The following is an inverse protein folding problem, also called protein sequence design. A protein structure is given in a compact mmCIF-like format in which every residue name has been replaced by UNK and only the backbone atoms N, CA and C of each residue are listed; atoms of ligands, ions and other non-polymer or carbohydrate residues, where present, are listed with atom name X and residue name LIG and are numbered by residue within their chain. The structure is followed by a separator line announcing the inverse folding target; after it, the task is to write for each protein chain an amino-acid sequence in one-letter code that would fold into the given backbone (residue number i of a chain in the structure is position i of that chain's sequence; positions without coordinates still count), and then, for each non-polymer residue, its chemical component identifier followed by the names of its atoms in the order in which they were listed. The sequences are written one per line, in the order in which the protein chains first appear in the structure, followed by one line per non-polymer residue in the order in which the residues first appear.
data_IF_614827797711
#
_entry.id   IF_614827797711
#
_cell.length_a   1.000
_cell.length_b   1.000
_cell.length_c   1.000
_cell.angle_alpha   90.00
_cell.angle_beta   90.00
_cell.angle_gamma   90.00
#
_symmetry.space_group_name_H-M   'P 1'
#
loop_
_entity.id
_entity.type
_entity.pdbx_description
1 polymer ?
#
# COMPACT_ATOMS: atom_id res chain seq x y z
N UNK A 1 -5.81 -4.41 28.59
CA UNK A 1 -4.98 -4.18 26.94
C UNK A 1 -4.19 -4.80 26.70
N UNK A 2 -2.82 -4.86 27.73
CA UNK A 2 -1.60 -5.61 26.87
C UNK A 2 -1.84 -7.30 26.91
N UNK A 3 -2.87 -7.82 27.94
CA UNK A 3 -3.30 -9.43 28.23
C UNK A 3 -4.15 -9.53 27.25
N UNK A 4 -4.81 -8.94 27.03
CA UNK A 4 -6.35 -9.34 25.96
C UNK A 4 -6.03 -9.01 24.47
N UNK A 5 -4.65 -8.04 24.29
CA UNK A 5 -4.04 -8.15 22.78
C UNK A 5 -2.95 -9.37 22.52
N UNK A 6 -2.79 -9.59 23.87
CA UNK A 6 -1.76 -10.81 23.49
C UNK A 6 -2.57 -12.18 23.25
N UNK A 7 -3.62 -12.20 23.77
CA UNK A 7 -5.01 -13.36 23.51
C UNK A 7 -5.44 -13.30 22.28
N UNK A 8 -5.87 -12.00 21.44
CA UNK A 8 -6.12 -11.87 20.08
C UNK A 8 -5.42 -12.25 19.29
N UNK A 9 -4.09 -12.05 19.28
CA UNK A 9 -2.71 -12.40 18.98
C UNK A 9 -2.76 -13.80 18.60
N UNK A 10 -3.17 -14.80 19.60
CA UNK A 10 -3.22 -15.98 20.04
C UNK A 10 -4.22 -16.39 19.57
N UNK A 11 -5.46 -16.01 18.92
CA UNK A 11 -6.37 -16.27 18.19
C UNK A 11 -5.89 -16.24 16.76
N UNK A 12 -5.46 -15.33 16.93
CA UNK A 12 -5.35 -15.04 14.86
C UNK A 12 -4.26 -16.02 15.26
N UNK A 13 -3.37 -16.49 15.38
CA UNK A 13 -2.29 -17.52 15.31
C UNK A 13 -2.98 -18.47 14.99
N UNK A 14 -4.02 -19.42 16.15
CA UNK A 14 -5.04 -20.48 16.13
C UNK A 14 -5.19 -20.40 14.69
N UNK A 15 -5.95 -19.11 13.87
CA UNK A 15 -6.26 -19.71 13.08
C UNK A 15 -5.26 -19.31 11.90
N UNK A 16 -4.16 -18.60 11.82
CA UNK A 16 -3.31 -19.19 11.06
C UNK A 16 -2.51 -20.45 10.58
N UNK A 17 -2.77 -21.21 12.32
CA UNK A 17 -2.01 -22.52 11.69
C UNK A 17 -2.95 -23.56 10.75
N UNK A 18 -4.38 -22.99 10.37
CA UNK A 18 -5.25 -23.79 10.31
C UNK A 18 -5.62 -23.39 8.63
N UNK A 19 -4.39 -22.60 8.13
CA UNK A 19 -4.57 -22.28 6.71
C UNK A 19 -3.16 -22.28 6.11
N UNK A 20 -3.99 -23.22 4.76
CA UNK A 20 -2.56 -23.81 4.14
C UNK A 20 -2.43 -22.64 2.94
N UNK A 21 -1.28 -22.87 2.66
CA UNK A 21 -0.71 -21.71 1.51
C UNK A 21 -1.66 -21.42 0.37
N UNK A 22 -2.35 -21.86 -0.18
CA UNK A 22 -3.43 -22.35 -1.21
C UNK A 22 -4.65 -21.44 -0.71
N UNK A 23 -4.95 -21.39 0.47
CA UNK A 23 -5.81 -20.71 0.62
C UNK A 23 -5.31 -18.90 0.91
N UNK A 24 -4.39 -19.09 1.43
CA UNK A 24 -3.51 -17.74 1.66
C UNK A 24 -3.18 -16.87 0.02
N UNK A 25 -2.75 -17.85 -0.77
CA UNK A 25 -3.14 -17.37 -2.09
C UNK A 25 -4.07 -16.95 -3.21
N UNK A 26 -5.07 -18.12 -2.65
CA UNK A 26 -6.77 -17.53 -3.33
C UNK A 26 -7.36 -16.01 -2.37
N UNK A 27 -6.94 -15.37 -1.80
CA UNK A 27 -7.31 -14.66 -1.26
C UNK A 27 -6.70 -13.43 -1.74
N UNK A 28 -5.39 -13.96 -1.56
CA UNK A 28 -4.67 -12.35 -2.58
C UNK A 28 -5.22 -12.32 -3.90
N UNK A 29 -4.84 -13.55 -4.77
CA UNK A 29 -5.61 -13.95 -6.15
C UNK A 29 -6.65 -13.36 -6.41
N UNK A 30 -8.06 -13.56 -5.44
CA UNK A 30 -9.19 -12.55 -5.28
C UNK A 30 -9.01 -11.06 -5.47
N UNK A 31 -8.06 -10.12 -4.52
CA UNK A 31 -7.63 -8.81 -4.54
C UNK A 31 -7.16 -8.60 -6.05
N UNK A 32 -5.91 -9.60 -6.70
CA UNK A 32 -5.63 -9.29 -7.66
C UNK A 32 -6.40 -9.09 -8.77
N UNK A 33 -7.38 -9.90 -9.03
CA UNK A 33 -8.49 -10.10 -10.48
C UNK A 33 -9.67 -9.30 -9.93
N UNK A 34 -9.79 -8.41 -9.03
CA UNK A 34 -10.71 -7.51 -8.30
C UNK A 34 -11.87 -8.18 -7.80
N UNK A 35 -12.43 -9.41 -7.50
CA UNK A 35 -13.08 -10.33 -7.03
C UNK A 35 -12.96 -9.71 -5.15
N UNK A 36 -14.21 -10.08 -4.92
CA UNK A 36 -14.48 -10.20 -3.91
C UNK A 36 -13.72 -11.06 -2.82
N UNK A 37 -12.48 -10.49 -1.97
CA UNK A 37 -11.62 -11.42 -0.91
C UNK A 37 -12.71 -12.38 0.22
N UNK A 38 -13.65 -11.54 0.48
CA UNK A 38 -14.79 -11.88 1.83
C UNK A 38 -15.61 -13.57 1.27
N UNK A 39 -15.66 -14.01 0.16
CA UNK A 39 -16.20 -14.92 -0.38
C UNK A 39 -15.43 -16.11 -0.15
N UNK A 40 -14.37 -15.77 -0.73
CA UNK A 40 -13.39 -17.04 -0.60
C UNK A 40 -13.00 -17.03 1.00
N UNK A 41 -12.78 -16.06 2.16
CA UNK A 41 -12.84 -15.72 3.04
C UNK A 41 -13.54 -16.66 4.04
N UNK A 42 -14.95 -16.77 3.22
CA UNK A 42 -16.29 -17.92 3.86
C UNK A 42 -16.46 -18.95 3.49
N UNK A 43 -15.88 -19.33 2.25
CA UNK A 43 -15.63 -20.82 2.42
C UNK A 43 -14.59 -21.22 2.52
N UNK A 44 -12.91 -20.64 3.27
CA UNK A 44 -12.28 -21.40 3.28
C UNK A 44 -13.00 -21.21 5.52
N UNK A 45 -13.76 -20.27 6.14
CA UNK A 45 -14.37 -20.29 7.39
C UNK A 45 -15.37 -21.69 7.16
N UNK A 46 -16.30 -21.91 6.29
CA UNK A 46 -17.27 -22.76 5.99
C UNK A 46 -16.54 -24.30 6.20
N UNK A 47 -15.53 -24.38 5.35
CA UNK A 47 -14.56 -25.69 5.28
C UNK A 47 -13.91 -25.51 7.03
N UNK A 48 -13.90 -25.00 7.40
CA UNK A 48 -12.64 -25.08 9.20
C UNK A 48 -14.32 -25.16 9.76
N UNK A 49 -15.64 -25.16 9.71
CA UNK A 49 -16.55 -24.99 10.57
C UNK A 49 -17.09 -26.55 10.29
N UNK A 50 -17.69 -26.91 9.05
CA UNK A 50 -17.91 -28.30 8.46
C UNK A 50 -17.24 -29.49 9.10
N UNK A 51 -17.46 -30.35 9.67
CA UNK A 51 -17.31 -31.57 9.73
C UNK A 51 -17.62 -32.34 8.54
N UNK A 52 -16.55 -32.40 7.16
CA UNK A 52 -16.77 -33.03 6.12
C UNK A 52 -17.50 -34.52 7.05
N UNK A 53 -18.63 -34.44 7.20
CA UNK A 53 -19.60 -35.19 7.41
C UNK A 53 -20.40 -35.85 5.88
N UNK A 54 -20.12 -36.82 5.86
CA UNK A 54 -20.13 -37.48 3.91
C UNK A 54 -19.06 -36.85 3.06
N UNK A 55 -18.51 -37.93 2.81
CA UNK A 55 -17.69 -38.41 1.57
C UNK A 55 -16.95 -37.19 0.64
N UNK A 56 -15.58 -37.38 0.48
CA UNK A 56 -14.90 -36.54 -0.40
C UNK A 56 -13.18 -36.21 0.47
N UNK A 57 -12.87 -35.86 1.51
CA UNK A 57 -11.61 -35.19 1.63
C UNK A 57 -11.06 -36.26 2.60
N UNK A 58 -10.03 -37.48 2.46
CA UNK A 58 -9.62 -38.31 2.83
C UNK A 58 -8.29 -37.86 4.13
N UNK A 59 -7.95 -36.59 4.39
CA UNK A 59 -6.61 -36.75 4.59
C UNK A 59 -7.11 -35.10 6.32
N UNK A 60 -8.28 -34.82 6.83
CA UNK A 60 -8.67 -34.28 7.98
C UNK A 60 -9.58 -35.25 9.03
N UNK A 61 -8.36 -35.10 10.28
CA UNK A 61 -9.33 -35.69 11.00
C UNK A 61 -10.75 -35.22 11.55
N UNK A 62 -12.02 -35.48 11.69
CA UNK A 62 -12.82 -34.40 12.25
C UNK A 62 -12.89 -34.28 13.74
N UNK A 63 -11.91 -35.00 14.60
CA UNK A 63 -11.70 -34.44 15.47
C UNK A 63 -10.92 -33.34 16.45
N UNK A 64 -9.65 -33.55 15.33
CA UNK A 64 -9.19 -32.05 15.47
C UNK A 64 -9.91 -30.86 15.12
N UNK A 65 -10.26 -30.75 13.94
CA UNK A 65 -11.48 -29.89 13.77
C UNK A 65 -12.32 -29.28 14.91
N UNK A 66 -12.87 -30.36 15.64
CA UNK A 66 -13.90 -29.97 16.68
C UNK A 66 -12.91 -29.32 17.84
N UNK A 67 -11.97 -29.55 18.08
CA UNK A 67 -11.02 -29.27 19.37
C UNK A 67 -10.83 -28.08 18.80
N UNK A 68 -10.31 -27.64 17.81
CA UNK A 68 -10.19 -26.04 17.07
C UNK A 68 -11.42 -25.26 17.11
N UNK A 69 -12.24 -25.61 17.08
CA UNK A 69 -13.73 -24.79 16.88
C UNK A 69 -13.95 -24.74 18.23
N UNK A 70 -13.88 -25.47 19.46
CA UNK A 70 -13.66 -25.38 20.81
C UNK A 70 -12.42 -24.47 21.59
N UNK A 71 -11.74 -24.48 21.12
CA UNK A 71 -10.67 -23.60 21.47
C UNK A 71 -10.31 -22.41 20.95
N UNK A 72 -10.99 -22.19 19.46
CA UNK A 72 -11.67 -20.86 18.94
C UNK A 72 -12.59 -20.32 20.03
N UNK A 73 -13.62 -20.92 20.37
CA UNK A 73 -14.62 -20.04 21.21
C UNK A 73 -14.49 -19.73 22.52
N UNK A 74 -14.10 -20.84 23.03
CA UNK A 74 -13.03 -20.00 24.25
C UNK A 74 -12.23 -19.27 24.33
N UNK A 75 -11.03 -19.24 23.40
CA UNK A 75 -9.98 -18.23 23.87
C UNK A 75 -10.88 -16.70 22.84
N UNK A 76 -11.94 -16.30 21.34
CA UNK A 76 -12.62 -15.75 21.69
C UNK A 76 -13.64 -14.91 23.33
N UNK A 77 -14.15 -15.66 23.47
CA UNK A 77 -14.73 -15.49 24.81
C UNK A 77 -13.90 -14.83 26.00
N UNK A 78 -12.14 -15.69 26.12
CA UNK A 78 -11.71 -14.50 27.27
C UNK A 78 -11.70 -13.00 26.88
N UNK A 79 -11.33 -12.82 25.68
CA UNK A 79 -11.35 -11.23 25.69
C UNK A 79 -12.09 -10.33 25.80
N UNK A 80 -12.14 -9.34 26.97
CA UNK A 80 -12.92 -9.03 27.53
C UNK A 80 -13.26 -7.61 26.66
N UNK A 81 -12.36 -7.01 25.94
CA UNK A 81 -12.43 -6.01 24.98
C UNK A 81 -11.88 -6.02 23.80
N UNK A 82 -12.23 -7.21 22.99
CA UNK A 82 -12.07 -7.20 21.68
C UNK A 82 -11.80 -6.16 20.53
N UNK A 83 -12.78 -5.45 20.49
CA UNK A 83 -12.60 -4.26 19.85
C UNK A 83 -12.28 -3.35 20.12
N UNK A 84 -11.60 -3.12 21.12
CA UNK A 84 -10.39 -2.04 21.74
C UNK A 84 -8.92 -2.35 20.73
N UNK A 85 -8.72 -4.27 21.33
CA UNK A 85 -7.50 -4.57 20.70
C UNK A 85 -7.73 -4.34 19.12
N UNK A 86 -8.84 -4.62 18.58
CA UNK A 86 -8.82 -4.66 16.75
C UNK A 86 -8.63 -3.41 16.83
N UNK A 87 -8.87 -2.22 17.23
CA UNK A 87 -8.63 -1.04 16.56
C UNK A 87 -7.27 -0.60 16.99
N UNK A 88 -6.70 -1.17 18.34
CA UNK A 88 -5.58 -0.73 18.16
C UNK A 88 -4.07 -1.45 16.74
N UNK A 89 -4.78 -2.26 16.84
CA UNK A 89 -4.03 -3.21 15.91
C UNK A 89 -4.24 -2.88 14.21
N UNK A 90 -5.31 -2.70 13.89
CA UNK A 90 -5.29 -1.84 12.62
C UNK A 90 -5.03 -0.16 12.76
N UNK A 91 -4.63 0.11 13.83
CA UNK A 91 -3.65 1.43 14.55
C UNK A 91 -2.16 1.28 14.19
N UNK A 92 -1.98 -0.21 13.95
CA UNK A 92 -0.97 -0.48 13.93
C UNK A 92 -0.68 -0.98 11.96
N UNK A 93 -1.52 -1.59 11.80
CA UNK A 93 -1.32 -2.03 10.16
C UNK A 93 -1.64 -0.49 9.24
N UNK A 94 -2.18 0.15 9.54
CA UNK A 94 -2.54 1.45 8.68
C UNK A 94 -1.13 2.28 8.91
N UNK A 95 -0.24 1.97 7.98
CA UNK A 95 1.13 2.51 8.07
C UNK A 95 0.16 4.11 6.87
N UNK A 96 -0.86 4.61 6.62
CA UNK A 96 -0.94 6.01 6.34
C UNK A 96 -0.13 6.90 7.26
N UNK A 97 0.06 8.38 6.70
CA UNK A 97 1.08 8.89 7.37
C UNK A 97 1.01 10.17 6.95
N UNK A 98 0.75 11.30 7.93
CA UNK A 98 0.94 12.66 6.88
C UNK A 98 2.71 13.30 6.45
N UNK A 99 3.12 13.07 5.99
CA UNK A 99 3.98 13.03 4.49
C UNK A 99 3.67 14.13 3.57
N UNK A 100 3.83 15.11 3.95
CA UNK A 100 3.61 16.50 3.33
C UNK A 100 4.55 16.65 1.79
N UNK A 101 4.29 16.33 0.34
CA UNK A 101 5.12 16.45 -0.56
C UNK A 101 5.85 17.96 -0.65
N UNK A 102 5.95 18.64 0.34
CA UNK A 102 5.93 20.28 0.08
C UNK A 102 7.60 20.66 -0.58
N UNK A 103 7.89 21.51 -0.93
CA UNK A 103 8.75 21.73 -2.05
C UNK A 103 9.52 23.05 -1.17
N UNK A 104 9.40 23.45 0.03
CA UNK A 104 10.13 24.36 0.64
C UNK A 104 10.86 23.77 1.38
N UNK A 105 11.94 23.93 0.75
CA UNK A 105 13.48 22.88 1.74
C UNK A 105 14.59 24.72 2.45
N UNK A 106 14.06 24.67 3.41
CA UNK A 106 14.98 25.51 4.30
C UNK A 106 16.95 25.12 4.23
N UNK A 107 17.16 26.07 4.06
CA UNK A 107 18.80 26.17 3.72
C UNK A 107 19.09 25.34 5.27
N UNK A 108 18.64 25.52 6.62
CA UNK A 108 18.76 24.64 7.34
C UNK A 108 19.21 23.27 7.20
N UNK A 109 18.03 22.53 6.45
CA UNK A 109 17.51 21.09 6.19
C UNK A 109 18.85 20.73 5.15
N UNK A 110 20.03 21.11 4.57
CA UNK A 110 20.85 20.96 3.88
C UNK A 110 22.31 20.39 4.57
N UNK A 111 22.47 20.56 5.83
CA UNK A 111 23.17 19.81 6.64
C UNK A 111 22.54 18.22 6.84
N UNK A 112 21.74 18.01 7.78
CA UNK A 112 20.50 17.11 8.33
C UNK A 112 20.46 16.11 7.47
N UNK A 113 20.32 16.49 5.74
CA UNK A 113 19.80 15.95 4.35
C UNK A 113 21.25 15.30 3.98
N UNK A 114 22.15 16.14 3.87
CA UNK A 114 23.72 15.77 3.41
C UNK A 114 24.24 14.04 4.58
N UNK A 115 23.67 14.38 5.86
CA UNK A 115 23.97 12.95 7.04
C UNK A 115 23.09 12.03 6.43
N UNK A 116 21.66 12.39 6.46
CA UNK A 116 21.20 11.02 5.53
C UNK A 116 21.27 10.29 4.57
N UNK A 117 21.81 11.27 3.61
CA UNK A 117 22.05 10.88 2.21
C UNK A 117 23.24 9.96 2.19
N UNK A 118 24.50 10.12 3.19
CA UNK A 118 25.13 9.63 3.45
C UNK A 118 25.00 8.07 3.97
N UNK A 119 23.92 8.13 4.71
CA UNK A 119 23.52 6.93 5.39
C UNK A 119 22.69 5.77 4.24
N UNK A 120 21.91 6.67 3.69
CA UNK A 120 21.71 5.89 2.82
C UNK A 120 21.17 5.72 1.07
N UNK A 121 22.34 6.52 0.52
CA UNK A 121 22.67 6.70 -0.66
C UNK A 121 23.57 5.34 -1.61
N UNK A 122 23.96 4.38 -0.22
CA UNK A 122 24.69 3.21 -0.66
C UNK A 122 23.42 1.97 -1.59
N UNK A 123 24.20 1.16 -2.40
CA UNK A 123 22.93 0.05 -2.89
C UNK A 123 22.72 -0.77 -1.81
N UNK A 124 23.61 -1.13 -0.76
CA UNK A 124 23.73 -1.90 0.65
C UNK A 124 22.12 -1.33 1.49
N UNK A 125 22.47 -0.23 1.50
CA UNK A 125 21.42 0.33 1.84
C UNK A 125 20.00 0.50 1.31
N UNK A 126 19.56 0.97 0.24
CA UNK A 126 18.75 0.69 -0.72
C UNK A 126 18.03 -0.49 -0.70
N UNK A 127 19.22 -1.51 -0.87
CA UNK A 127 18.39 -3.03 -0.40
C UNK A 127 17.66 -3.32 0.59
N UNK A 128 18.97 -3.28 1.95
CA UNK A 128 17.87 -3.60 3.07
C UNK A 128 16.93 -2.83 2.98
N UNK A 129 16.75 -1.53 3.03
CA UNK A 129 15.66 -0.60 3.13
C UNK A 129 14.24 -1.58 2.54
N UNK A 130 14.83 -1.89 0.78
CA UNK A 130 13.63 -2.78 0.05
C UNK A 130 12.88 -3.82 0.93
N UNK A 131 14.26 -4.77 1.04
CA UNK A 131 14.42 -5.66 1.62
C UNK A 131 13.35 -6.27 3.20
N UNK A 132 13.64 -4.54 4.20
CA UNK A 132 13.26 -5.07 5.56
C UNK A 132 11.23 -4.09 4.69
N UNK A 133 11.04 -3.06 4.17
CA UNK A 133 9.77 -3.02 3.41
C UNK A 133 9.16 -3.99 3.15
N UNK A 134 9.65 -4.82 2.05
CA UNK A 134 9.33 -6.24 1.98
C UNK A 134 8.95 -7.20 2.65
N UNK A 135 9.79 -7.68 4.00
CA UNK A 135 9.20 -8.23 4.74
C UNK A 135 8.19 -7.54 5.82
N UNK A 136 8.37 -6.28 5.70
CA UNK A 136 7.16 -5.80 6.87
C UNK A 136 5.35 -5.70 6.00
N UNK A 137 5.53 -5.48 4.38
CA UNK A 137 4.49 -5.62 3.78
C UNK A 137 3.95 -7.06 3.79
N UNK A 138 5.03 -8.21 3.91
CA UNK A 138 4.52 -9.16 3.55
C UNK A 138 4.08 -9.92 4.79
N UNK A 139 4.33 -9.32 6.21
CA UNK A 139 4.04 -9.88 7.09
C UNK A 139 2.38 -9.11 7.64
N UNK A 140 2.47 -8.46 7.37
CA UNK A 140 0.90 -7.38 7.61
C UNK A 140 -0.13 -7.85 6.68
N UNK A 141 0.36 -8.35 5.72
CA UNK A 141 -0.47 -8.78 4.37
C UNK A 141 -1.09 -9.95 5.17
N UNK A 142 -0.12 -10.58 5.72
CA UNK A 142 -0.58 -11.98 6.22
C UNK A 142 -1.24 -12.07 7.09
N UNK A 143 -1.46 -11.14 7.97
CA UNK A 143 -1.96 -10.75 9.10
C UNK A 143 -3.43 -10.21 9.21
N UNK A 144 -3.37 -9.16 7.93
CA UNK A 144 -4.57 -9.18 6.96
C UNK A 144 -5.53 -10.57 6.26
N UNK A 145 -4.93 -11.01 6.01
CA UNK A 145 -5.32 -12.72 5.42
C UNK A 145 -5.93 -13.58 6.66
N UNK A 146 -5.25 -13.35 7.65
CA UNK A 146 -5.43 -14.04 8.81
C UNK A 146 -6.64 -13.73 9.58
N UNK A 147 -7.05 -12.08 9.42
CA UNK A 147 -8.06 -11.63 10.42
C UNK A 147 -9.47 -11.39 9.59
N UNK A 148 -9.05 -11.79 8.07
CA UNK A 148 -10.27 -11.74 7.15
C UNK A 148 -11.14 -13.16 7.52
N UNK A 149 -9.95 -13.98 7.78
CA UNK A 149 -10.57 -15.21 8.13
C UNK A 149 -11.58 -15.58 9.15
N UNK A 150 -10.70 -15.33 10.43
CA UNK A 150 -11.29 -14.88 11.79
C UNK A 150 -12.31 -14.30 11.63
N UNK A 151 -12.98 -13.19 11.19
CA UNK A 151 -13.77 -12.52 11.37
C UNK A 151 -15.06 -13.51 10.50
N UNK A 152 -14.67 -14.08 9.16
CA UNK A 152 -15.82 -14.81 8.55
C UNK A 152 -16.07 -16.36 9.44
N UNK A 153 -15.06 -16.65 10.33
CA UNK A 153 -15.64 -17.87 11.30
C UNK A 153 -16.23 -17.13 12.61
N UNK A 154 -15.99 -15.70 12.67
CA UNK A 154 -16.64 -15.00 13.80
C UNK A 154 -18.41 -14.89 13.63
N UNK A 155 -18.66 -14.58 12.34
CA UNK A 155 -19.93 -14.26 11.90
C UNK A 155 -20.67 -15.66 12.13
N UNK A 156 -20.12 -16.77 12.11
CA UNK A 156 -21.22 -18.05 11.49
C UNK A 156 -20.47 -18.58 13.01
N UNK A 157 -19.65 -18.55 13.92
CA UNK A 157 -19.87 -18.81 15.41
C UNK A 157 -21.01 -18.07 15.78
N UNK A 158 -21.77 -19.16 17.28
CA UNK A 158 -22.56 -18.18 17.26
C UNK A 158 -22.04 -17.51 19.02
N UNK A 159 -23.19 -16.22 18.71
CA UNK A 159 -22.55 -14.90 19.33
C UNK A 159 -22.50 -15.17 21.12
N UNK A 160 -23.26 -15.42 21.50
CA UNK A 160 -23.26 -16.16 22.74
C UNK A 160 -21.80 -16.88 23.51
N UNK A 161 -21.06 -18.21 22.61
CA UNK A 161 -20.19 -18.50 23.21
C UNK A 161 -18.98 -18.07 22.58
N UNK A 162 -18.86 -16.97 21.36
CA UNK A 162 -17.52 -16.17 21.37
C UNK A 162 -17.53 -14.96 22.40
N UNK A 163 -18.93 -14.41 23.43
CA UNK A 163 -18.79 -13.46 23.95
C UNK A 163 -19.05 -12.03 24.02
N UNK A 164 -19.78 -12.20 22.49
CA UNK A 164 -19.60 -10.91 21.86
C UNK A 164 -21.37 -10.80 22.04
N UNK A 165 -21.95 -9.64 21.61
CA UNK A 165 -23.02 -9.35 21.81
C UNK A 165 -23.66 -8.71 20.52
N UNK A 166 -24.93 -8.72 19.98
CA UNK A 166 -25.87 -8.48 19.02
C UNK A 166 -25.09 -7.50 17.95
N UNK A 167 -24.95 -6.29 19.19
CA UNK A 167 -23.95 -5.14 18.14
C UNK A 167 -22.63 -5.45 17.62
N UNK A 168 -21.34 -6.12 18.54
CA UNK A 168 -20.27 -6.56 17.96
C UNK A 168 -20.58 -7.60 16.87
N UNK A 169 -21.73 -8.41 17.20
CA UNK A 169 -21.79 -9.27 15.59
C UNK A 169 -21.92 -8.56 14.68
N UNK A 170 -22.78 -7.25 14.69
CA UNK A 170 -22.92 -6.51 13.56
C UNK A 170 -21.60 -5.78 12.98
N UNK A 171 -20.60 -5.08 13.94
CA UNK A 171 -19.60 -4.30 14.01
C UNK A 171 -18.75 -5.35 12.96
N UNK A 172 -18.79 -6.62 13.92
CA UNK A 172 -17.70 -7.58 13.06
C UNK A 172 -18.19 -7.35 11.23
N UNK A 173 -19.03 -7.03 10.96
CA UNK A 173 -19.97 -7.45 9.78
C UNK A 173 -19.96 -5.93 8.80
N UNK A 174 -20.26 -5.36 9.76
CA UNK A 174 -20.07 -3.67 8.70
C UNK A 174 -19.12 -2.65 8.79
N UNK A 175 -17.97 -3.16 10.15
CA UNK A 175 -17.03 -2.36 9.80
C UNK A 175 -15.50 -2.86 9.81
N UNK A 176 -15.19 -4.11 10.71
CA UNK A 176 -14.18 -4.67 10.82
C UNK A 176 -13.70 -5.42 9.69
N UNK A 177 -14.13 -6.15 8.91
CA UNK A 177 -14.74 -6.73 7.50
C UNK A 177 -14.12 -6.09 6.27
N UNK A 178 -15.11 -4.74 6.22
CA UNK A 178 -14.44 -3.77 4.92
C UNK A 178 -13.41 -2.99 4.91
N UNK A 179 -12.98 -2.81 6.83
CA UNK A 179 -11.74 -2.35 6.87
C UNK A 179 -10.49 -2.86 6.53
N UNK A 180 -10.85 -4.21 7.03
CA UNK A 180 -9.42 -5.44 6.51
C UNK A 180 -9.65 -5.49 5.06
N UNK A 181 -10.52 -5.81 4.01
CA UNK A 181 -10.22 -5.84 2.98
C UNK A 181 -9.88 -4.57 2.12
N UNK A 182 -10.18 -3.18 2.62
CA UNK A 182 -9.59 -1.83 2.88
C UNK A 182 -8.02 -2.63 2.63
N UNK A 183 -7.36 -2.52 3.84
CA UNK A 183 -6.17 -2.58 4.23
C UNK A 183 -5.11 -4.00 3.41
N UNK A 184 -6.08 -5.33 3.09
CA UNK A 184 -5.33 -6.31 2.22
C UNK A 184 -5.40 -5.35 0.92
N UNK A 185 -5.83 -4.58 0.34
CA UNK A 185 -5.70 -4.25 -1.12
C UNK A 185 -4.38 -3.59 -1.02
N UNK A 186 -4.81 -2.38 -0.16
CA UNK A 186 -3.43 -1.57 -0.35
C UNK A 186 -2.09 -2.93 0.05
N UNK A 187 -1.98 -3.66 1.13
CA UNK A 187 -1.12 -4.61 0.94
C UNK A 187 -0.07 -5.40 -0.21
N UNK A 188 -1.88 -5.74 -0.91
CA UNK A 188 -1.04 -6.47 -2.15
C UNK A 188 -0.57 -5.52 -2.94
N UNK A 189 -0.86 -4.03 -3.44
CA UNK A 189 -0.30 -3.20 -3.85
C UNK A 189 0.77 -2.97 -3.32
N UNK A 190 1.19 -2.78 -2.11
CA UNK A 190 2.92 -2.31 -1.91
C UNK A 190 3.80 -3.68 -1.84
N UNK A 191 3.16 -4.91 -2.13
CA UNK A 191 3.35 -6.28 -2.11
C UNK A 191 3.93 -6.02 -3.87
N UNK A 192 3.10 -6.02 -4.52
CA UNK A 192 3.36 -6.05 -5.78
C UNK A 192 4.62 -4.90 -6.54
N UNK A 193 4.60 -3.43 -5.74
CA UNK A 193 6.09 -2.55 -6.27
C UNK A 193 6.93 -3.14 -5.24
N UNK A 194 7.12 -3.58 -4.20
CA UNK A 194 7.95 -4.40 -3.98
C UNK A 194 8.53 -5.46 -4.39
N UNK A 195 8.15 -6.36 -5.39
CA UNK A 195 8.13 -7.88 -5.62
C UNK A 195 8.81 -7.41 -7.33
N UNK A 196 7.81 -6.47 -8.01
CA UNK A 196 7.81 -6.74 -9.33
C UNK A 196 9.18 -5.95 -10.31
N UNK A 197 9.63 -6.90 -10.94
CA UNK A 197 10.95 -6.44 -11.34
C UNK A 197 10.63 -5.26 -12.52
N UNK A 198 11.71 -4.53 -12.81
CA UNK A 198 11.29 -3.22 -13.80
C UNK A 198 11.58 -4.11 -15.10
N UNK A 199 10.70 -3.37 -15.88
CA UNK A 199 10.93 -3.47 -17.40
C UNK A 199 12.51 -2.88 -17.97
N UNK A 200 13.20 -3.54 -18.94
CA UNK A 200 14.44 -2.71 -19.29
C UNK A 200 14.06 -1.85 -20.50
N UNK A 201 14.40 -0.92 -20.37
CA UNK A 201 14.33 -0.03 -20.96
C UNK A 201 15.65 1.21 -21.43
N UNK A 202 15.59 1.22 -22.90
CA UNK A 202 16.84 2.09 -23.38
C UNK A 202 17.04 3.45 -23.16
N UNK A 203 18.26 3.87 -22.69
CA UNK A 203 18.57 5.18 -21.97
C UNK A 203 17.76 6.44 -23.39
N UNK A 204 18.22 5.94 -24.35
CA UNK A 204 18.03 7.00 -26.01
C UNK A 204 15.97 7.46 -25.10
N UNK A 205 15.50 5.72 -24.65
CA UNK A 205 13.95 6.07 -24.76
C UNK A 205 13.29 7.03 -23.82
N UNK A 206 14.48 6.66 -22.25
CA UNK A 206 13.97 7.57 -20.67
C UNK A 206 13.71 9.29 -21.82
N UNK A 207 15.43 9.37 -21.79
CA UNK A 207 15.50 10.73 -23.02
C UNK A 207 14.78 11.38 -23.22
N UNK A 208 14.27 10.56 -24.76
CA UNK A 208 13.06 11.18 -25.73
C UNK A 208 11.68 11.32 -24.83
N UNK A 209 11.85 10.24 -23.78
CA UNK A 209 10.25 10.47 -23.06
C UNK A 209 10.44 11.66 -21.69
N UNK A 210 11.64 11.85 -21.44
CA UNK A 210 11.59 12.98 -19.99
C UNK A 210 11.79 14.39 -21.26
N UNK A 211 12.16 14.23 -22.36
CA UNK A 211 11.66 15.87 -23.01
C UNK A 211 10.45 16.00 -23.63
N UNK A 212 9.80 15.06 -23.61
CA UNK A 212 8.61 15.11 -24.01
C UNK A 212 7.47 15.74 -22.83
N UNK A 213 7.45 14.75 -21.35
CA UNK A 213 6.94 15.46 -20.11
C UNK A 213 7.59 16.60 -20.04
N UNK A 214 8.88 17.10 -20.19
CA UNK A 214 9.47 18.56 -20.24
C UNK A 214 8.64 19.55 -20.52
N UNK A 215 7.95 19.48 -21.70
CA UNK A 215 7.27 20.17 -22.52
C UNK A 215 5.90 20.45 -22.01
N UNK A 216 5.54 19.29 -20.81
CA UNK A 216 4.30 18.91 -20.07
C UNK A 216 4.34 19.60 -18.74
N UNK A 217 5.74 20.35 -18.42
CA UNK A 217 6.25 20.66 -16.81
C UNK A 217 5.82 19.59 -16.12
N UNK A 218 6.13 18.06 -16.34
CA UNK A 218 5.78 16.95 -15.55
C UNK A 218 7.23 16.94 -15.33
N UNK A 219 8.06 17.03 -15.35
CA UNK A 219 9.89 16.37 -15.15
C UNK A 219 10.37 17.33 -13.67
N UNK A 220 9.86 18.75 -13.66
CA UNK A 220 10.63 19.52 -12.70
C UNK A 220 10.91 18.62 -11.40
N UNK A 221 12.15 18.64 -11.33
CA UNK A 221 12.85 17.97 -10.00
C UNK A 221 12.91 16.20 -9.69
N UNK A 222 12.79 15.74 -11.33
CA UNK A 222 13.06 14.48 -11.59
C UNK A 222 14.45 14.38 -12.11
N UNK A 223 15.70 14.32 -11.22
CA UNK A 223 16.96 14.14 -10.88
C UNK A 223 17.43 13.20 -12.79
N UNK A 224 18.11 12.93 -13.23
CA UNK A 224 18.12 12.03 -14.13
C UNK A 224 19.95 11.62 -13.72
N UNK A 225 19.91 10.95 -12.30
CA UNK A 225 21.09 10.21 -11.89
C UNK A 225 20.88 8.91 -13.00
N UNK A 226 21.77 8.67 -13.56
CA UNK A 226 21.71 7.50 -14.31
C UNK A 226 21.39 6.55 -13.36
N UNK A 227 20.69 6.10 -13.46
CA UNK A 227 19.56 5.24 -12.64
C UNK A 227 19.49 3.68 -13.89
N UNK A 228 20.68 3.00 -13.87
CA UNK A 228 20.45 2.10 -14.77
C UNK A 228 19.38 0.96 -14.31
N UNK A 229 18.28 1.20 -15.41
CA UNK A 229 17.28 -0.14 -15.47
C UNK A 229 18.03 -1.53 -15.57
N UNK A 230 18.75 -2.58 -13.89
CA UNK A 230 18.97 -3.38 -14.22
C UNK A 230 17.81 -4.02 -13.67
N UNK A 231 17.28 -5.33 -14.98
CA UNK A 231 16.16 -6.08 -14.49
C UNK A 231 16.23 -7.04 -13.38
N UNK A 232 17.47 -7.08 -12.47
CA UNK A 232 17.63 -7.60 -10.66
C UNK A 232 16.70 -6.61 -9.94
N UNK A 233 16.28 -5.05 -10.73
CA UNK A 233 15.82 -4.69 -9.49
C UNK A 233 14.07 -4.52 -9.70
N UNK A 234 13.97 -4.56 -8.45
CA UNK A 234 12.03 -4.34 -8.15
C UNK A 234 11.95 -2.62 -8.64
N UNK A 235 10.55 -2.62 -8.75
CA UNK A 235 10.05 -0.97 -8.97
C UNK A 235 10.37 -0.11 -7.84
N UNK A 236 10.11 -1.05 -6.80
CA UNK A 236 10.52 -0.20 -5.10
C UNK A 236 11.64 0.25 -5.03
N UNK A 237 12.65 -0.53 -5.52
CA UNK A 237 14.27 -0.42 -5.50
C UNK A 237 14.21 0.55 -7.08
N UNK A 238 13.73 0.60 -7.81
CA UNK A 238 14.29 1.86 -8.42
C UNK A 238 13.52 3.29 -8.42
N UNK A 239 12.21 3.38 -7.53
CA UNK A 239 11.78 4.44 -7.32
C UNK A 239 12.88 4.57 -5.73
N UNK A 240 13.59 4.18 -5.14
CA UNK A 240 14.35 4.09 -3.89
C UNK A 240 15.55 4.48 -4.45
N UNK A 241 15.96 4.24 -5.89
CA UNK A 241 16.85 4.91 -6.53
C UNK A 241 16.90 6.56 -7.02
N UNK A 242 15.76 6.78 -6.92
CA UNK A 242 15.48 7.93 -7.43
C UNK A 242 14.56 8.82 -6.68
N UNK A 243 13.82 9.46 -7.07
CA UNK A 243 12.93 10.44 -6.15
C UNK A 243 12.51 9.90 -5.05
N UNK A 244 12.17 8.76 -4.55
CA UNK A 244 11.89 8.41 -3.70
C UNK A 244 13.19 8.13 -2.57
N UNK A 245 13.82 8.17 -2.94
CA UNK A 245 14.80 7.79 -1.89
C UNK A 245 15.08 9.02 -1.50
N UNK A 246 15.24 10.38 -2.70
CA UNK A 246 15.57 11.85 -2.40
C UNK A 246 14.77 12.40 -1.15
N UNK A 247 13.07 11.74 -1.40
CA UNK A 247 11.77 12.13 -0.50
C UNK A 247 12.41 11.30 0.87
N UNK A 248 12.54 9.84 1.00
CA UNK A 248 13.06 9.31 2.15
C UNK A 248 14.01 9.89 3.11
N UNK A 249 15.05 10.56 2.39
CA UNK A 249 16.25 11.24 2.86
C UNK A 249 15.48 13.15 3.32
N UNK A 250 14.97 13.85 2.74
CA UNK A 250 14.16 14.89 3.46
C UNK A 250 13.32 14.72 4.24
N UNK A 251 12.29 13.42 4.30
CA UNK A 251 11.55 13.52 5.49
C UNK A 251 12.16 12.81 7.02
N UNK A 252 13.37 11.82 6.96
CA UNK A 252 14.03 11.28 7.94
C UNK A 252 14.81 12.72 8.68
N UNK A 253 15.49 13.93 7.51
CA UNK A 253 16.17 14.78 8.13
C UNK A 253 15.18 15.67 8.83
N UNK A 254 13.55 16.16 8.39
CA UNK A 254 12.95 16.73 9.17
C UNK A 254 12.63 15.89 10.69
N UNK A 255 12.16 14.82 10.37
CA UNK A 255 11.56 14.06 11.50
C UNK A 255 13.17 14.00 12.67
N UNK A 256 14.29 13.63 12.29
CA UNK A 256 15.48 13.74 13.01
C UNK A 256 15.29 15.50 13.56
N UNK A 257 15.42 16.83 13.11
CA UNK A 257 15.60 17.64 13.36
C UNK A 257 14.07 18.09 14.31
N UNK A 258 12.67 17.89 14.13
CA UNK A 258 11.98 18.01 15.05
C UNK A 258 12.10 16.90 16.44
N UNK A 259 13.04 16.01 16.07
CA UNK A 259 13.38 14.98 17.73
C UNK A 259 14.43 16.12 18.70
N UNK A 260 15.41 16.55 17.90
CA UNK A 260 16.27 17.57 18.15
C UNK A 260 15.77 18.69 19.18
N UNK A 261 14.51 19.93 18.19
CA UNK A 261 14.15 20.85 19.04
C UNK A 261 13.29 20.43 20.28
N UNK A 262 12.87 19.09 20.20
CA UNK A 262 12.14 18.39 21.65
C UNK A 262 12.49 17.90 22.67
N UNK A 263 13.78 18.14 22.77
CA UNK A 263 14.88 17.05 23.57
C UNK A 263 16.03 18.29 23.66
N UNK A 264 16.09 18.73 24.74
CA UNK A 264 18.16 20.06 25.37
C UNK A 264 18.59 18.79 25.41
N UNK A 265 18.48 17.34 25.40
CA UNK A 265 19.43 16.46 25.90
C UNK A 265 19.98 15.62 24.30
N UNK A 266 21.21 15.79 23.34
CA UNK A 266 21.32 14.75 22.30
C UNK A 266 20.72 13.43 22.24
N UNK A 267 19.71 13.49 21.50
CA UNK A 267 19.29 12.08 21.51
C UNK A 267 20.06 11.06 20.62
N UNK A 268 20.40 10.17 21.23
CA UNK A 268 21.55 8.91 20.53
C UNK A 268 19.87 8.41 20.05
N UNK A 269 19.60 8.56 19.06
CA UNK A 269 18.54 7.94 18.64
C UNK A 269 19.06 6.26 17.79
N UNK A 270 19.26 5.15 18.65
CA UNK A 270 19.30 4.40 18.35
C UNK A 270 19.41 3.78 16.52
N UNK A 271 20.58 3.15 16.29
CA UNK A 271 20.11 2.91 14.89
C UNK A 271 18.97 2.16 14.21
N UNK A 272 18.64 1.29 15.10
CA UNK A 272 17.15 0.79 14.99
C UNK A 272 16.08 1.38 15.07
N UNK A 273 15.95 2.21 15.73
CA UNK A 273 14.92 2.92 15.72
C UNK A 273 14.81 4.15 14.27
N UNK A 274 15.61 4.52 13.93
CA UNK A 274 16.20 5.39 12.94
C UNK A 274 15.82 4.34 11.55
N UNK A 275 16.62 3.37 11.55
CA UNK A 275 16.26 2.41 10.21
C UNK A 275 14.63 1.67 10.22
N UNK A 276 13.74 1.55 11.29
CA UNK A 276 12.91 1.49 11.28
C UNK A 276 11.96 2.69 10.85
N UNK A 277 11.93 3.60 11.37
CA UNK A 277 11.35 5.10 10.93
C UNK A 277 11.80 4.62 8.89
N UNK A 278 12.82 4.76 8.57
CA UNK A 278 12.78 4.93 7.18
C UNK A 278 12.16 3.65 6.73
N UNK A 279 12.09 2.61 6.92
CA UNK A 279 11.20 1.70 6.42
C UNK A 279 9.87 1.68 6.20
N UNK A 280 9.24 2.70 7.69
CA UNK A 280 8.46 3.14 7.89
C UNK A 280 7.50 4.00 6.62
N UNK A 281 8.59 5.59 6.59
CA UNK A 281 8.47 6.08 5.40
C UNK A 281 8.37 5.70 3.97
N UNK A 282 9.43 4.79 3.99
CA UNK A 282 9.61 4.00 2.28
C UNK A 282 8.16 3.47 2.46
N UNK A 283 7.50 2.83 3.04
CA UNK A 283 5.94 2.25 2.72
C UNK A 283 5.16 3.72 2.58
N UNK A 284 4.79 4.14 3.65
CA UNK A 284 4.74 5.65 3.19
C UNK A 284 4.62 6.49 1.85
N UNK A 285 5.63 6.48 1.32
CA UNK A 285 5.98 7.22 0.34
C UNK A 285 5.72 6.72 -0.92
N UNK A 286 5.13 4.57 -1.03
CA UNK A 286 4.57 4.30 -1.97
C UNK A 286 3.03 3.79 -1.35
N UNK A 287 2.10 4.04 -0.37
CA UNK A 287 1.20 3.90 -0.04
C UNK A 287 -0.17 4.19 -0.92
N UNK A 288 -0.78 3.35 -1.39
CA UNK A 288 -2.01 3.75 -2.36
C UNK A 288 -2.48 4.72 -2.24
N UNK A 289 -3.81 4.86 -1.26
CA UNK A 289 -4.48 5.68 -0.99
C UNK A 289 -3.55 7.11 -0.67
N UNK A 290 -2.41 7.25 -0.95
CA UNK A 290 -1.83 8.87 -0.40
C UNK A 290 -2.21 9.89 -1.78
N UNK A 291 -2.32 10.85 -1.18
CA UNK A 291 -2.83 12.32 -2.45
C UNK A 291 -1.82 12.89 -2.85
N UNK A 292 -0.84 11.78 -3.28
CA UNK A 292 0.72 11.82 -4.06
C UNK A 292 0.74 11.09 -5.03
N UNK A 293 0.74 11.91 -5.99
CA UNK A 293 0.86 10.95 -7.77
C UNK A 293 2.41 10.62 -7.91
N UNK A 294 3.24 10.87 -6.35
CA UNK A 294 4.84 11.05 -7.31
C UNK A 294 5.25 9.80 -7.55
N UNK A 295 4.85 8.60 -6.94
CA UNK A 295 5.13 7.31 -7.61
C UNK A 295 4.76 6.91 -9.17
N UNK A 296 3.44 6.86 -9.54
CA UNK A 296 3.11 6.61 -10.59
C UNK A 296 3.58 7.37 -12.32
N UNK A 297 3.73 9.10 -11.23
CA UNK A 297 4.54 9.72 -12.44
C UNK A 297 6.29 9.39 -12.60
N UNK A 298 7.33 9.16 -11.38
CA UNK A 298 7.86 8.13 -11.14
C UNK A 298 8.17 6.94 -12.14
N UNK A 299 7.06 6.08 -12.32
CA UNK A 299 6.91 5.19 -13.36
C UNK A 299 6.86 5.68 -14.55
N UNK A 300 6.38 6.75 -15.07
CA UNK A 300 5.85 7.68 -16.32
C UNK A 300 7.07 8.03 -16.62
N UNK A 301 7.91 8.43 -16.10
CA UNK A 301 8.95 9.44 -16.20
C UNK A 301 10.67 7.77 -16.50
N UNK A 302 9.94 7.02 -16.17
CA UNK A 302 11.24 5.64 -16.40
C UNK A 302 10.30 4.94 -17.46
N UNK A 303 9.31 5.19 -18.07
CA UNK A 303 8.96 4.61 -18.89
C UNK A 303 8.12 3.39 -19.20
N UNK A 304 8.09 3.08 -17.44
CA UNK A 304 7.56 1.78 -17.06
C UNK A 304 5.71 1.53 -17.39
N UNK A 305 5.52 1.85 -18.32
CA UNK A 305 3.96 1.92 -18.62
C UNK A 305 3.39 1.06 -18.57
N UNK A 306 3.64 -0.45 -18.58
CA UNK A 306 3.10 -1.96 -18.49
C UNK A 306 2.69 -1.53 -16.90
N UNK A 307 4.13 -1.42 -15.78
CA UNK A 307 3.41 -1.47 -14.23
C UNK A 307 2.88 -0.16 -14.12
N UNK A 308 2.44 1.38 -14.69
CA UNK A 308 1.33 1.74 -14.98
C UNK A 308 0.10 1.64 -14.53
N UNK A 309 -0.11 0.74 -16.01
CA UNK A 309 -1.45 -0.07 -16.34
C UNK A 309 -1.46 -0.99 -14.85
N UNK A 310 -0.54 -1.98 -14.82
CA UNK A 310 -1.05 -2.74 -13.88
C UNK A 310 -1.25 -2.61 -12.31
N UNK A 311 -0.46 -1.04 -11.66
CA UNK A 311 -0.62 -0.77 -10.66
C UNK A 311 -2.27 0.11 -10.47
N UNK A 312 -2.95 0.57 -11.86
CA UNK A 312 -3.79 1.11 -11.63
C UNK A 312 -4.90 0.12 -11.75
N UNK A 313 -4.44 -1.53 -12.13
CA UNK A 313 -5.50 -2.60 -12.08
C UNK A 313 -5.45 -2.74 -10.88
N UNK A 314 -4.45 -2.85 -9.79
CA UNK A 314 -4.78 -2.72 -8.53
C UNK A 314 -5.65 -2.23 -7.89
N UNK A 315 -5.38 -0.43 -7.87
CA UNK A 315 -6.30 0.23 -7.28
C UNK A 315 -7.43 0.90 -7.53
N UNK A 316 -7.86 0.54 -9.21
CA UNK A 316 -8.94 1.65 -9.59
C UNK A 316 -10.18 1.24 -9.00
N UNK A 317 -10.51 0.56 -8.02
CA UNK A 317 -12.05 0.20 -7.89
C UNK A 317 -12.59 0.95 -6.64
N UNK A 318 -10.96 1.35 -5.74
CA UNK A 318 -11.24 1.49 -4.18
C UNK A 318 -10.65 3.11 -3.73
N UNK A 319 -9.41 3.55 -4.83
CA UNK A 319 -9.32 4.65 -4.09
C UNK A 319 -9.71 5.72 -5.09
N UNK A 320 -10.16 6.77 -4.52
CA UNK A 320 -11.27 7.60 -4.67
C UNK A 320 -10.21 9.70 -4.95
N UNK A 321 -8.94 9.05 -4.66
CA UNK A 321 -7.87 10.54 -4.09
C UNK A 321 -7.62 10.39 -5.66
N UNK A 322 -6.97 11.51 -6.02
CA UNK A 322 -6.58 12.26 -6.99
C UNK A 322 -6.59 11.44 -8.70
N UNK A 323 -8.20 11.29 -9.00
CA UNK A 323 -8.66 10.45 -10.15
C UNK A 323 -8.53 11.25 -11.65
N UNK A 324 -8.36 12.64 -11.01
CA UNK A 324 -7.81 13.26 -12.60
C UNK A 324 -6.25 12.87 -12.92
N UNK A 325 -5.62 13.29 -11.84
CA UNK A 325 -4.05 12.32 -12.18
C UNK A 325 -3.86 10.80 -12.79
N UNK A 326 -4.49 10.50 -12.04
CA UNK A 326 -4.63 8.86 -12.10
C UNK A 326 -4.77 8.45 -13.34
N UNK A 327 -5.88 8.95 -14.27
CA UNK A 327 -6.54 8.83 -15.49
C UNK A 327 -5.46 9.59 -16.35
N UNK A 328 -4.96 10.81 -16.35
CA UNK A 328 -4.27 11.35 -17.17
C UNK A 328 -2.90 10.43 -17.11
N UNK A 329 -2.13 9.88 -16.10
CA UNK A 329 -0.96 8.99 -16.28
C UNK A 329 -1.54 7.80 -16.91
N UNK A 330 -2.24 7.29 -16.72
CA UNK A 330 -2.95 5.66 -17.38
C UNK A 330 -3.29 6.05 -19.19
N UNK A 331 -3.51 7.60 -18.94
CA UNK A 331 -3.81 7.70 -20.58
C UNK A 331 -2.38 7.77 -21.22
N UNK A 332 -1.41 8.54 -20.60
CA UNK A 332 -0.39 8.64 -20.98
C UNK A 332 0.42 7.02 -21.50
N UNK A 333 0.46 6.41 -20.41
CA UNK A 333 0.64 4.64 -20.72
C UNK A 333 0.32 4.29 -22.03
N UNK A 334 -1.08 4.16 -21.65
CA UNK A 334 -2.09 3.70 -23.28
C UNK A 334 -1.25 4.47 -24.16
N UNK A 335 -1.07 5.84 -24.66
CA UNK A 335 -0.73 6.31 -25.58
C UNK A 335 0.88 6.24 -26.14
N UNK A 336 1.51 5.64 -24.81
CA UNK A 336 3.20 5.29 -25.00
C UNK A 336 3.03 3.60 -25.89
N UNK A 337 1.90 2.93 -25.60
CA UNK A 337 1.78 1.50 -26.14
C UNK A 337 1.01 1.14 -27.09
N UNK A 338 0.89 2.77 -28.01
CA UNK A 338 -0.21 2.18 -28.87
C UNK A 338 -1.66 1.69 -29.00
N UNK A 339 -2.42 2.06 -27.79
CA UNK A 339 -3.35 1.80 -27.24
C UNK A 339 -4.53 3.33 -27.65
N UNK A 340 -4.42 3.52 -28.29
CA UNK A 340 -4.87 5.16 -28.53
C UNK A 340 -6.68 5.30 -27.91
N UNK A 341 -6.97 4.17 -28.07
CA UNK A 341 -9.11 3.97 -27.84
C UNK A 341 -8.98 4.26 -26.26
N UNK A 342 -7.91 3.49 -25.36
CA UNK A 342 -7.99 3.66 -23.90
C UNK A 342 -7.46 4.89 -23.59
N UNK A 343 -6.30 5.17 -23.89
CA UNK A 343 -5.43 6.57 -23.95
C UNK A 343 -7.06 7.44 -23.81
N UNK A 344 -7.65 7.62 -24.99
CA UNK A 344 -9.10 8.93 -25.09
C UNK A 344 -9.55 8.60 -24.33
N UNK A 345 -10.12 7.53 -23.95
CA UNK A 345 -10.79 6.77 -22.95
C UNK A 345 -10.52 7.73 -21.46
N UNK A 346 -8.69 6.99 -21.07
CA UNK A 346 -8.63 7.49 -19.73
C UNK A 346 -8.52 9.77 -19.74
N UNK A 347 -8.02 9.97 -20.82
CA UNK A 347 -8.35 11.32 -20.64
C UNK A 347 -9.70 12.44 -20.76
N UNK A 348 -10.23 11.40 -21.18
CA UNK A 348 -11.93 11.89 -21.12
C UNK A 348 -12.55 11.65 -19.74
N UNK A 349 -11.71 10.89 -18.78
CA UNK A 349 -11.90 10.75 -17.56
C UNK A 349 -11.67 11.73 -16.70
N UNK A 350 -10.11 11.77 -17.09
CA UNK A 350 -9.09 13.21 -16.35
C UNK A 350 -9.99 14.27 -16.49
N UNK A 351 -10.75 14.62 -17.65
CA UNK A 351 -10.87 15.90 -18.01
C UNK A 351 -12.25 15.74 -16.87
N UNK A 352 -13.09 14.97 -16.40
CA UNK A 352 -14.16 15.11 -16.11
C UNK A 352 -13.87 15.11 -14.41
N UNK A 353 -12.77 15.15 -13.68
CA UNK A 353 -12.17 15.25 -12.59
C UNK A 353 -11.50 16.60 -12.16
N UNK A 354 -11.37 17.08 -13.35
CA UNK A 354 -10.25 18.12 -12.98
C UNK A 354 -10.43 19.57 -12.69
N UNK A 355 -11.45 19.43 -11.84
CA UNK A 355 -11.90 20.30 -10.48
C UNK A 355 -11.45 20.24 -9.24
N UNK A 356 -11.15 18.75 -9.16
CA UNK A 356 -10.56 18.42 -7.64
C UNK A 356 -9.40 18.87 -7.28
N UNK A 357 -8.90 20.15 -7.69
CA UNK A 357 -7.38 20.67 -7.05
C UNK A 357 -6.06 19.56 -6.91
N UNK A 358 -6.27 18.79 -7.99
CA UNK A 358 -5.48 18.04 -8.00
C UNK A 358 -3.76 18.52 -8.76
N UNK A 359 -2.97 18.27 -7.57
CA UNK A 359 -1.54 19.28 -7.66
C UNK A 359 -1.06 18.64 -9.11
N UNK A 360 -0.66 17.64 -9.79
CA UNK A 360 0.05 17.62 -11.05
C UNK A 360 -0.74 17.86 -12.16
N UNK A 361 -1.95 18.17 -12.10
CA UNK A 361 -2.80 18.54 -13.37
C UNK A 361 -2.87 20.06 -13.14
N UNK A 362 -2.27 20.86 -12.07
CA UNK A 362 -2.37 22.09 -12.40
C UNK A 362 -0.93 22.12 -12.93
N UNK A 363 0.15 21.75 -12.47
CA UNK A 363 0.88 21.65 -12.96
C UNK A 363 1.29 21.35 -14.46
N UNK A 364 0.47 20.11 -15.29
CA UNK A 364 0.53 19.94 -16.31
C UNK A 364 -0.32 21.02 -16.78
N UNK A 365 -1.44 21.75 -16.63
CA UNK A 365 -2.09 23.08 -17.45
C UNK A 365 -1.42 24.38 -17.29
N UNK A 366 -0.54 24.36 -16.24
CA UNK A 366 0.08 25.46 -16.23
C UNK A 366 -0.80 26.98 -16.31
N UNK A 367 -1.54 26.43 -15.32
CA UNK A 367 -1.94 27.73 -15.05
C UNK A 367 -2.48 27.52 -12.99
N UNK A 368 -3.12 28.67 -12.82
CA UNK A 368 -3.77 28.99 -11.51
C UNK A 368 -5.24 29.61 -11.52
N UNK A 369 -5.60 28.89 -12.83
CA UNK A 369 -6.95 29.08 -12.44
C UNK A 369 -7.52 27.90 -12.18
N UNK A 370 -9.08 28.36 -11.06
CA UNK A 370 -9.32 27.69 -10.73
C UNK A 370 -11.33 27.61 -11.13
N UNK A 371 -11.16 27.52 -12.87
CA UNK A 371 -12.29 27.70 -13.35
C UNK A 371 -12.47 26.36 -14.30
N UNK A 372 -13.49 25.82 -13.86
CA UNK A 372 -13.47 24.33 -14.89
C UNK A 372 -13.35 24.43 -16.32
N UNK A 373 -14.35 25.77 -17.27
CA UNK A 373 -14.34 25.27 -18.63
C UNK A 373 -13.03 25.63 -19.03
N UNK A 374 -12.50 26.83 -18.13
CA UNK A 374 -10.67 27.17 -18.88
C UNK A 374 -10.10 26.36 -18.65
N UNK A 375 -9.89 25.45 -17.40
CA UNK A 375 -9.03 24.04 -17.41
C UNK A 375 -9.37 23.05 -18.13
N UNK A 376 -10.43 22.85 -18.75
CA UNK A 376 -10.83 21.78 -19.64
C UNK A 376 -10.22 22.26 -20.94
N UNK A 377 -10.46 23.52 -21.52
CA UNK A 377 -10.22 23.61 -22.77
C UNK A 377 -8.78 23.74 -22.94
N UNK A 378 -7.72 24.04 -22.09
CA UNK A 378 -6.39 23.52 -21.51
C UNK A 378 -5.89 22.45 -21.43
N UNK A 379 -6.58 21.71 -21.11
CA UNK A 379 -6.68 20.08 -21.02
C UNK A 379 -6.54 19.54 -22.48
N UNK A 380 -7.81 20.15 -23.28
CA UNK A 380 -8.08 19.23 -24.50
C UNK A 380 -7.06 20.31 -25.13
N UNK A 381 -6.23 21.07 -25.27
CA UNK A 381 -5.14 21.98 -26.17
C UNK A 381 -3.83 21.06 -26.11
N UNK A 382 -3.63 20.35 -24.72
CA UNK A 382 -2.25 19.53 -24.63
C UNK A 382 -3.02 18.29 -24.81
#
# INVERSE_FOLDING_TARGET
MKTSLIDLCNVIKLVSRQLSPDNLSALENDVKYQLNPVLTADQIAISLLTNVSDEEQPDMDPHALFEFVQELETSLHKIRNIFECLDFLFQGLDHQGDIKDDEETDWSDVSHMMSCHHLFSSHLSTMLLSLSSRQMVSSCMSVCKHLLVLFSLMRRLSVNKIGLDVRGADDVSSVYIPKTVCLLRMYVALHWILEQAVTPTPSSAVESNLKQLAALDISDGMESKAVFDDPSLTVGELFLSGVGGTQLMRHLAYKLRASQEMCDQDPLLLWSTFFNQAVYTVVNLIWPSRQSVIFPEFLLSRCQYLHIQEYAHLICYWNDTCQSSWHFLLGQSHLALGEYHKALGCFLKAAKGIGSQDSLMMKVLQSDSTDVPTLLVLLYVK
#
